data_IF_687406128413
#
_entry.id   IF_687406128413
#
_cell.length_a   1.000
_cell.length_b   1.000
_cell.length_c   1.000
_cell.angle_alpha   90.00
_cell.angle_beta   90.00
_cell.angle_gamma   90.00
#
_symmetry.space_group_name_H-M   'P 1'
#
loop_
_entity.id
_entity.type
_entity.pdbx_description
1 polymer ?
#
# COMPACT_ATOMS: atom_id res chain seq x y z
N UNK A 1 -27.80 -11.36 65.64
CA UNK A 1 -26.78 -10.23 65.16
C UNK A 1 -25.61 -10.96 64.43
N UNK A 2 -26.11 -11.01 63.34
CA UNK A 2 -24.90 -11.71 62.31
C UNK A 2 -24.81 -11.19 60.70
N UNK A 3 -23.60 -10.88 60.93
CA UNK A 3 -23.26 -9.44 59.34
C UNK A 3 -22.65 -10.49 58.66
N UNK A 4 -23.79 -10.85 57.59
CA UNK A 4 -23.07 -11.42 56.34
C UNK A 4 -22.50 -10.78 55.20
N UNK A 5 -21.59 -10.81 55.28
CA UNK A 5 -21.04 -9.65 54.26
C UNK A 5 -20.70 -10.70 52.96
N UNK A 6 -21.25 -10.63 51.97
CA UNK A 6 -21.60 -10.81 50.83
C UNK A 6 -20.30 -10.44 49.94
N UNK A 7 -19.11 -11.00 49.52
CA UNK A 7 -18.37 -10.44 48.74
C UNK A 7 -18.74 -10.16 47.02
N UNK A 8 -18.40 -9.16 47.04
CA UNK A 8 -18.79 -8.96 45.09
C UNK A 8 -17.60 -8.84 44.63
N UNK A 9 -18.01 -10.26 43.91
CA UNK A 9 -16.68 -10.59 43.17
C UNK A 9 -16.68 -9.80 41.39
N UNK A 10 -15.78 -8.56 41.74
CA UNK A 10 -15.64 -8.37 40.62
C UNK A 10 -14.97 -8.24 39.28
N UNK A 11 -15.38 -8.43 38.44
CA UNK A 11 -15.16 -9.84 37.44
C UNK A 11 -14.52 -8.26 36.11
N UNK A 12 -12.68 -8.43 36.48
CA UNK A 12 -12.04 -7.89 35.98
C UNK A 12 -11.90 -7.98 34.16
N UNK A 13 -13.16 -7.94 33.19
CA UNK A 13 -13.13 -7.45 32.37
C UNK A 13 -11.90 -6.43 31.61
N UNK A 14 -10.79 -7.27 30.98
CA UNK A 14 -9.41 -6.89 30.85
C UNK A 14 -9.51 -6.55 29.42
N UNK A 15 -9.77 -5.25 29.06
CA UNK A 15 -10.02 -4.92 27.25
C UNK A 15 -8.75 -5.86 26.61
N UNK A 16 -8.71 -6.80 25.67
CA UNK A 16 -8.08 -7.44 24.51
C UNK A 16 -7.19 -6.38 23.92
N UNK A 17 -6.59 -5.82 23.92
CA UNK A 17 -6.43 -4.88 22.68
C UNK A 17 -6.10 -5.77 21.49
N UNK A 18 -6.46 -5.70 20.87
CA UNK A 18 -6.42 -6.16 19.20
C UNK A 18 -5.38 -5.22 18.80
N UNK A 19 -3.99 -5.91 18.17
CA UNK A 19 -3.24 -5.38 17.56
C UNK A 19 -3.74 -4.84 16.23
N UNK A 20 -3.92 -3.81 16.35
CA UNK A 20 -4.14 -2.97 14.44
C UNK A 20 -2.66 -3.45 14.11
N UNK A 21 -2.32 -4.07 12.92
CA UNK A 21 -1.63 -3.98 11.68
C UNK A 21 -1.13 -2.54 11.64
N UNK A 22 -0.15 -1.81 11.66
CA UNK A 22 0.16 -0.60 11.57
C UNK A 22 0.12 -0.32 10.36
N UNK A 23 -0.43 0.71 10.23
CA UNK A 23 -0.80 1.78 8.37
C UNK A 23 1.10 2.35 7.98
N UNK A 24 1.53 1.36 7.21
CA UNK A 24 2.51 1.56 6.55
C UNK A 24 2.67 3.29 6.06
N UNK A 25 3.77 3.41 5.70
CA UNK A 25 4.08 4.54 4.80
C UNK A 25 4.39 3.95 3.02
N UNK A 26 3.26 4.35 1.97
CA UNK A 26 3.79 3.85 1.16
C UNK A 26 3.70 5.14 0.05
N UNK A 27 3.94 4.60 -1.12
CA UNK A 27 4.35 6.35 -1.79
C UNK A 27 3.91 5.90 -3.41
N UNK A 28 3.98 6.88 -4.24
CA UNK A 28 3.95 6.85 -5.68
C UNK A 28 5.23 7.37 -6.48
N UNK A 29 6.15 6.37 -6.84
CA UNK A 29 7.27 6.61 -7.64
C UNK A 29 7.03 6.74 -8.98
N UNK A 30 6.95 8.27 -9.69
CA UNK A 30 6.98 8.39 -11.24
C UNK A 30 8.17 7.85 -11.97
N UNK A 31 8.04 7.23 -13.03
CA UNK A 31 9.28 6.86 -13.71
C UNK A 31 8.49 7.08 -15.03
N UNK A 32 9.43 7.86 -15.52
CA UNK A 32 9.64 8.42 -17.57
C UNK A 32 9.98 7.53 -17.77
N UNK A 33 9.39 7.29 -19.43
CA UNK A 33 10.35 5.90 -20.21
C UNK A 33 9.99 6.78 -21.37
N UNK A 34 10.32 6.23 -22.53
CA UNK A 34 9.94 6.33 -24.12
C UNK A 34 9.74 4.94 -24.73
N UNK A 35 8.48 5.14 -25.39
CA UNK A 35 8.40 3.96 -26.44
C UNK A 35 8.36 4.12 -28.01
N UNK A 36 7.77 3.95 -28.69
CA UNK A 36 7.63 4.15 -30.66
C UNK A 36 6.70 4.49 -30.44
N UNK A 37 5.67 4.86 -29.72
CA UNK A 37 4.88 6.29 -29.67
C UNK A 37 4.74 7.19 -29.09
N UNK A 38 6.16 7.71 -27.89
CA UNK A 38 6.26 8.77 -27.33
C UNK A 38 6.71 8.49 -26.07
N UNK A 39 6.87 9.64 -25.21
CA UNK A 39 6.83 9.52 -23.49
C UNK A 39 5.96 8.93 -23.08
N UNK A 40 6.40 8.15 -22.15
CA UNK A 40 5.48 7.34 -21.19
C UNK A 40 5.63 7.81 -19.91
N UNK A 41 4.67 7.38 -18.99
CA UNK A 41 4.59 8.12 -17.59
C UNK A 41 3.99 6.75 -16.73
N UNK A 42 4.69 6.03 -15.70
CA UNK A 42 4.66 5.08 -15.32
C UNK A 42 3.86 5.26 -13.79
N UNK A 43 2.90 5.29 -13.13
CA UNK A 43 3.21 5.40 -11.55
C UNK A 43 2.68 4.04 -10.65
N UNK A 44 4.11 4.16 -9.86
CA UNK A 44 4.13 2.87 -9.18
C UNK A 44 4.45 2.81 -7.38
N UNK A 45 3.05 2.16 -7.08
CA UNK A 45 2.85 2.24 -5.90
C UNK A 45 4.19 1.52 -5.15
N UNK A 46 5.19 1.98 -4.03
CA UNK A 46 6.54 1.71 -3.20
C UNK A 46 5.84 1.36 -2.14
N UNK A 47 6.45 0.32 -1.36
CA UNK A 47 5.88 0.27 -0.21
C UNK A 47 7.34 -0.74 0.58
N UNK A 48 7.79 -0.51 1.47
CA UNK A 48 8.90 -1.03 2.37
C UNK A 48 8.27 -1.85 3.59
N UNK A 49 8.92 -3.06 3.27
CA UNK A 49 8.33 -3.91 4.42
C UNK A 49 9.36 -4.59 5.25
N UNK A 50 9.37 -4.92 6.30
CA UNK A 50 9.73 -5.63 7.39
C UNK A 50 9.53 -7.24 7.47
N UNK A 51 9.93 -8.30 6.76
CA UNK A 51 9.54 -9.34 7.02
C UNK A 51 9.66 -10.02 8.57
N UNK A 52 8.83 -10.46 9.14
CA UNK A 52 8.93 -10.97 10.50
C UNK A 52 8.37 -12.20 10.51
N UNK A 53 7.98 -12.46 9.51
CA UNK A 53 7.80 -14.24 9.26
C UNK A 53 9.01 -14.72 8.80
N UNK A 54 8.57 -16.29 9.29
CA UNK A 54 9.05 -17.14 9.10
C UNK A 54 9.85 -17.62 7.71
N UNK A 55 9.11 -17.41 6.54
CA UNK A 55 8.92 -17.77 5.14
C UNK A 55 8.92 -16.21 4.36
N UNK A 56 10.14 -16.39 3.07
CA UNK A 56 10.32 -15.52 2.56
C UNK A 56 8.85 -15.16 1.76
N UNK A 57 8.96 -13.19 2.27
CA UNK A 57 7.88 -13.16 0.74
C UNK A 57 7.73 -12.76 -0.24
N UNK A 58 6.73 -13.10 -1.22
CA UNK A 58 7.38 -12.42 -2.77
C UNK A 58 5.97 -11.42 -3.14
N UNK A 59 4.76 -11.45 -2.00
CA UNK A 59 3.67 -10.49 -2.37
C UNK A 59 3.25 -10.07 -1.04
N UNK A 60 2.22 -8.80 -1.28
CA UNK A 60 1.72 -7.71 -0.53
C UNK A 60 0.43 -7.72 -0.97
N UNK A 61 -0.74 -8.10 -0.06
CA UNK A 61 -1.96 -7.19 -0.38
C UNK A 61 -1.84 -6.27 -0.02
N UNK A 62 -2.79 -4.78 -0.22
CA UNK A 62 -2.94 -3.43 0.78
C UNK A 62 -4.24 -2.97 0.07
N UNK A 63 -4.95 -2.43 1.07
CA UNK A 63 -5.18 -0.59 0.56
C UNK A 63 -4.39 0.36 1.06
N UNK A 64 -4.58 1.12 0.14
CA UNK A 64 -4.05 2.61 -0.16
C UNK A 64 -5.34 3.60 0.59
N UNK A 65 -4.66 4.59 0.98
CA UNK A 65 -5.39 5.78 1.68
C UNK A 65 -4.65 6.78 1.13
N UNK A 66 -5.61 8.21 1.57
CA UNK A 66 -4.49 9.70 1.54
C UNK A 66 -4.39 10.02 2.49
N UNK A 67 -4.17 11.15 2.98
CA UNK A 67 -3.23 12.20 4.23
C UNK A 67 -4.50 11.64 5.58
N UNK A 68 -5.56 11.78 4.90
CA UNK A 68 -7.04 11.85 5.94
C UNK A 68 -7.82 10.51 6.12
N UNK A 69 -6.81 9.30 5.66
CA UNK A 69 -7.06 8.24 6.06
C UNK A 69 -8.61 7.43 5.06
N UNK A 70 -8.68 8.41 4.15
CA UNK A 70 -9.93 8.10 3.29
C UNK A 70 -9.23 6.90 2.66
N UNK A 71 -10.20 5.50 2.02
CA UNK A 71 -9.12 4.42 1.54
C UNK A 71 -9.52 4.94 0.05
N UNK A 72 -8.32 5.41 -0.98
CA UNK A 72 -8.64 5.17 -2.34
C UNK A 72 -8.88 4.05 -3.06
N UNK A 73 -8.03 2.96 -2.80
CA UNK A 73 -8.12 1.63 -3.36
C UNK A 73 -7.64 0.17 -2.62
N UNK A 74 -7.39 -0.22 -3.31
CA UNK A 74 -6.78 -2.00 -3.01
C UNK A 74 -5.49 -1.89 -4.00
N UNK A 75 -4.61 -2.88 -4.07
CA UNK A 75 -4.09 -3.64 -5.11
C UNK A 75 -2.97 -4.88 -4.34
N UNK A 76 -2.31 -5.41 -5.23
CA UNK A 76 -1.35 -6.37 -4.99
C UNK A 76 0.50 -6.34 -5.28
N UNK A 77 1.12 -6.16 -4.39
CA UNK A 77 2.57 -5.66 -4.45
C UNK A 77 3.29 -6.81 -4.66
N UNK A 78 4.16 -6.75 -5.96
CA UNK A 78 5.46 -7.85 -5.97
C UNK A 78 6.18 -7.33 -5.32
N UNK A 79 6.91 -8.26 -4.27
CA UNK A 79 8.48 -8.17 -3.57
C UNK A 79 8.94 -9.38 -4.08
N UNK A 80 10.05 -8.70 -5.24
CA UNK A 80 10.71 -9.73 -5.65
C UNK A 80 12.05 -10.04 -4.43
N UNK A 81 12.42 -8.96 -3.89
CA UNK A 81 13.73 -9.35 -2.70
C UNK A 81 14.64 -9.63 -4.19
N UNK A 82 15.95 -9.73 -3.20
CA UNK A 82 17.06 -10.25 -3.83
C UNK A 82 16.46 -11.20 -4.94
N UNK A 83 17.40 -11.31 -6.23
CA UNK A 83 17.30 -12.19 -7.32
C UNK A 83 16.13 -13.00 -7.24
N UNK A 84 15.07 -12.75 -7.03
CA UNK A 84 13.57 -12.61 -7.49
C UNK A 84 13.05 -13.63 -6.34
N UNK A 85 13.76 -14.02 -5.19
CA UNK A 85 13.53 -14.78 -3.89
C UNK A 85 12.48 -14.80 -3.27
N UNK A 86 11.79 -13.57 -2.95
CA UNK A 86 11.23 -12.86 -2.42
C UNK A 86 12.12 -11.98 -1.02
N UNK A 87 11.23 -11.66 -0.19
CA UNK A 87 12.03 -10.57 0.97
C UNK A 87 12.32 -11.85 2.26
N UNK A 88 13.45 -11.99 2.53
CA UNK A 88 13.45 -13.68 3.17
C UNK A 88 13.11 -12.73 4.55
N UNK A 89 13.34 -14.06 5.55
CA UNK A 89 12.77 -13.40 7.08
C UNK A 89 13.73 -13.32 7.51
N UNK A 90 13.43 -12.20 8.88
CA UNK A 90 14.15 -11.15 8.98
C UNK A 90 14.60 -9.80 8.39
N UNK A 91 14.37 -9.88 7.51
CA UNK A 91 14.75 -9.38 6.25
C UNK A 91 14.13 -7.48 6.00
N UNK A 92 14.29 -6.60 5.42
CA UNK A 92 13.54 -5.80 4.81
C UNK A 92 13.81 -5.83 3.00
N UNK A 93 12.64 -5.24 2.50
CA UNK A 93 12.36 -4.93 0.83
C UNK A 93 11.76 -4.12 0.34
N UNK A 94 11.43 -3.91 -0.62
CA UNK A 94 10.45 -3.04 -1.40
C UNK A 94 9.78 -3.64 -2.00
N UNK A 95 8.17 -3.37 -1.82
CA UNK A 95 7.42 -3.92 -2.58
C UNK A 95 7.06 -3.33 -3.60
N UNK A 96 6.47 -3.44 -4.85
CA UNK A 96 6.01 -2.59 -5.70
C UNK A 96 4.38 -3.17 -6.78
N UNK A 97 3.84 -2.07 -7.29
CA UNK A 97 2.90 -2.57 -8.37
C UNK A 97 2.71 -1.01 -9.23
N UNK A 98 2.63 -1.83 -10.15
CA UNK A 98 2.42 -0.51 -11.29
C UNK A 98 0.45 -0.22 -11.32
N UNK A 99 0.44 0.98 -10.78
CA UNK A 99 -1.45 1.24 -11.00
C UNK A 99 -1.52 1.87 -11.88
N UNK A 100 -1.08 2.81 -12.99
CA UNK A 100 -1.04 3.31 -14.11
C UNK A 100 0.01 3.86 -15.19
N UNK A 101 -0.25 3.40 -16.14
CA UNK A 101 0.56 3.94 -16.91
C UNK A 101 -0.29 5.08 -18.28
N UNK A 102 0.77 6.25 -18.36
CA UNK A 102 -0.08 6.89 -19.13
C UNK A 102 1.03 6.87 -20.36
N UNK A 103 0.83 6.65 -22.08
CA UNK A 103 1.68 6.52 -23.52
C UNK A 103 0.94 7.43 -23.98
N UNK A 104 2.25 7.78 -25.10
CA UNK A 104 1.42 8.69 -26.02
C UNK A 104 1.03 8.40 -27.09
N UNK A 105 0.34 7.59 -26.96
CA UNK A 105 -1.16 6.84 -27.65
C UNK A 105 -2.31 7.74 -27.20
N UNK A 106 -2.46 8.22 -26.06
CA UNK A 106 -3.46 9.01 -25.61
C UNK A 106 -2.69 10.35 -26.11
N UNK A 107 -1.94 11.03 -26.16
CA UNK A 107 -1.66 12.62 -26.44
C UNK A 107 -2.08 12.73 -27.82
N UNK A 108 -1.97 12.04 -28.56
CA UNK A 108 -2.60 11.41 -30.26
C UNK A 108 -3.92 11.53 -30.53
N UNK A 109 -4.74 10.64 -29.02
CA UNK A 109 -6.17 10.81 -29.45
C UNK A 109 -6.88 11.96 -28.72
N UNK A 110 -6.36 13.14 -27.96
CA UNK A 110 -6.79 13.43 -27.00
C UNK A 110 -6.44 15.21 -27.10
N UNK A 111 -5.11 15.30 -27.99
CA UNK A 111 -4.85 16.24 -27.81
C UNK A 111 -4.23 17.11 -26.86
N UNK A 112 -3.38 17.94 -26.67
CA UNK A 112 -2.47 18.36 -25.79
C UNK A 112 -2.80 19.21 -24.63
N UNK A 113 -3.70 19.81 -24.51
CA UNK A 113 -4.73 20.70 -23.52
C UNK A 113 -5.75 19.16 -22.50
N UNK A 114 -6.35 18.01 -23.00
CA UNK A 114 -7.39 16.81 -22.73
C UNK A 114 -5.76 15.95 -21.51
N UNK A 115 -5.03 15.85 -22.66
CA UNK A 115 -3.96 14.79 -21.87
C UNK A 115 -3.06 15.48 -20.89
N UNK A 116 -3.09 16.80 -20.60
CA UNK A 116 -2.25 17.32 -19.61
C UNK A 116 -3.43 17.43 -18.44
N UNK A 117 -4.68 16.87 -18.83
CA UNK A 117 -5.98 17.53 -17.88
C UNK A 117 -6.14 16.21 -17.10
N UNK A 118 -5.90 15.18 -17.99
CA UNK A 118 -6.23 13.56 -17.57
C UNK A 118 -5.01 13.59 -16.84
N UNK A 119 -3.73 13.43 -17.33
CA UNK A 119 -2.10 13.49 -16.60
C UNK A 119 -2.65 14.06 -14.94
N UNK A 120 -3.12 15.42 -15.21
CA UNK A 120 -3.17 16.41 -13.68
C UNK A 120 -4.34 15.58 -12.58
N UNK A 121 -5.50 15.50 -13.24
CA UNK A 121 -6.61 15.03 -12.65
C UNK A 121 -6.11 13.67 -11.86
N UNK A 122 -5.29 12.74 -12.57
CA UNK A 122 -4.91 11.59 -12.20
C UNK A 122 -3.95 11.85 -10.98
N UNK A 123 -3.00 12.30 -11.59
CA UNK A 123 -1.84 12.99 -10.90
C UNK A 123 -2.21 13.02 -9.80
N UNK A 124 -2.44 14.09 -9.61
CA UNK A 124 -3.48 14.71 -8.01
C UNK A 124 -4.12 13.61 -7.03
N UNK A 125 -4.66 12.10 -7.68
CA UNK A 125 -5.46 11.35 -6.87
C UNK A 125 -4.39 10.33 -6.56
N UNK A 126 -3.34 10.26 -7.57
CA UNK A 126 -2.32 8.77 -7.17
C UNK A 126 -1.07 9.87 -6.49
N UNK A 127 -1.31 10.77 -5.92
CA UNK A 127 0.24 11.84 -5.37
C UNK A 127 -0.69 11.75 -4.19
N UNK A 128 -1.55 11.86 -3.96
CA UNK A 128 -2.24 11.42 -2.67
C UNK A 128 -2.04 10.86 -1.67
N UNK A 129 -1.39 9.54 -2.43
CA UNK A 129 -1.83 8.35 -1.98
C UNK A 129 -0.35 8.62 -0.75
N UNK A 130 -0.70 7.93 0.62
CA UNK A 130 0.43 8.53 1.93
C UNK A 130 0.47 7.33 3.09
N UNK A 131 -0.71 6.24 2.75
CA UNK A 131 -0.28 5.17 4.09
C UNK A 131 -1.22 4.09 3.36
N UNK A 132 -0.65 2.65 3.36
CA UNK A 132 -0.68 1.55 2.87
C UNK A 132 -1.36 0.82 4.24
N UNK A 133 -2.24 -0.41 4.45
CA UNK A 133 -2.41 -1.36 5.17
C UNK A 133 -2.29 -2.56 4.34
N UNK A 134 -1.55 -3.70 4.92
CA UNK A 134 -1.16 -4.55 4.74
C UNK A 134 -2.58 -5.68 5.21
N UNK A 135 -3.08 -6.08 4.25
CA UNK A 135 -4.16 -7.26 4.48
C UNK A 135 -3.61 -8.85 4.23
N UNK A 136 -2.34 -8.94 3.47
CA UNK A 136 -2.16 -10.63 3.52
C UNK A 136 -0.25 -10.58 2.86
N UNK A 137 -0.30 -11.41 2.91
CA UNK A 137 1.41 -11.85 2.43
C UNK A 137 1.08 -13.38 1.55
N UNK A 138 1.70 -12.83 0.32
CA UNK A 138 2.49 -14.12 -0.37
C UNK A 138 3.54 -14.58 -0.70
N UNK A 139 4.13 -15.37 -0.44
CA UNK A 139 5.03 -16.82 -0.49
C UNK A 139 5.52 -17.55 -1.58
#
# INVERSE_FOLDING_TARGET
>A
MILKTTALAFLLLTPVMANAEPDLDCRIRLEFSSNDTGAVADYILTLQIKNTLGRAISGVSVNYFDTALNQLGNTALACPGVFGEGIPPSSHGECWAQLQKVDGNLLEKFGTEMWTAIVNTQLTQLESIRKCKVLGFAY
#
